data_IF_261970859748
#
_entry.id   IF_261970859748
#
_cell.length_a   1.000
_cell.length_b   1.000
_cell.length_c   1.000
_cell.angle_alpha   90.00
_cell.angle_beta   90.00
_cell.angle_gamma   90.00
#
_symmetry.space_group_name_H-M   'P 1'
#
loop_
_entity.id
_entity.type
_entity.pdbx_description
1 polymer ?
#
# COMPACT_ATOMS: atom_id res chain seq x y z
N UNK A 1 -16.27 -22.81 5.25
CA UNK A 1 -15.82 -21.96 6.64
C UNK A 1 -15.00 -20.63 6.85
N UNK A 2 -15.97 -19.38 6.92
CA UNK A 2 -15.21 -17.92 6.35
C UNK A 2 -14.12 -18.06 7.64
N UNK A 3 -12.82 -18.36 7.28
CA UNK A 3 -11.92 -18.11 8.23
C UNK A 3 -12.23 -16.77 8.62
N UNK A 4 -12.43 -15.74 10.19
CA UNK A 4 -12.82 -14.93 10.76
C UNK A 4 -11.52 -14.23 10.32
N UNK A 5 -11.46 -13.07 9.41
CA UNK A 5 -10.07 -12.11 9.24
C UNK A 5 -10.14 -11.53 10.84
N UNK A 6 -9.04 -12.05 11.11
CA UNK A 6 -8.64 -10.92 12.72
C UNK A 6 -8.93 -9.16 12.11
N UNK A 7 -9.79 -8.75 13.56
CA UNK A 7 -9.73 -7.12 12.95
C UNK A 7 -8.74 -6.53 13.45
N UNK A 8 -8.77 -5.33 12.35
CA UNK A 8 -7.25 -4.16 12.52
C UNK A 8 -7.89 -3.60 13.93
N UNK A 9 -6.35 -3.51 14.28
CA UNK A 9 -6.59 -2.23 15.84
C UNK A 9 -6.92 -1.07 15.10
N UNK A 10 -7.82 -0.51 15.81
CA UNK A 10 -8.86 0.97 15.65
C UNK A 10 -7.33 2.21 15.55
N UNK A 11 -6.02 2.19 15.98
CA UNK A 11 -5.05 2.80 15.33
C UNK A 11 -4.62 2.57 14.40
N UNK A 12 -4.19 1.02 13.60
CA UNK A 12 -4.49 0.74 12.10
C UNK A 12 -5.32 1.33 11.31
N UNK A 13 -6.92 1.48 11.46
CA UNK A 13 -7.39 1.79 10.49
C UNK A 13 -7.44 3.31 10.84
N UNK A 14 -7.46 3.78 11.76
CA UNK A 14 -7.09 5.03 11.49
C UNK A 14 -5.98 5.57 10.49
N UNK A 15 -4.87 4.82 10.97
CA UNK A 15 -3.27 5.40 9.94
C UNK A 15 -4.34 5.26 8.45
N UNK A 16 -4.51 3.47 8.56
CA UNK A 16 -5.27 3.32 6.91
C UNK A 16 -5.89 4.43 5.75
N UNK A 17 -7.17 4.87 7.11
CA UNK A 17 -8.06 5.72 6.73
C UNK A 17 -7.17 7.64 6.31
N UNK A 18 -6.13 8.16 7.27
CA UNK A 18 -5.32 9.25 6.93
C UNK A 18 -4.60 8.98 5.52
N UNK A 19 -4.22 7.53 5.60
CA UNK A 19 -3.46 7.37 4.21
C UNK A 19 -3.75 7.57 2.94
N UNK A 20 -5.64 6.82 3.10
CA UNK A 20 -6.16 6.93 2.11
C UNK A 20 -6.43 8.49 1.69
N UNK A 21 -7.25 9.22 2.44
CA UNK A 21 -7.43 10.62 2.61
C UNK A 21 -5.93 11.49 1.97
N UNK A 22 -4.71 10.99 2.66
CA UNK A 22 -3.65 11.52 1.68
C UNK A 22 -3.51 11.34 0.48
N UNK A 23 -4.11 10.32 0.41
CA UNK A 23 -3.42 9.32 -1.00
C UNK A 23 -4.15 10.35 -2.41
N UNK A 24 -5.45 10.45 -2.07
CA UNK A 24 -6.35 11.16 -2.59
C UNK A 24 -6.14 12.95 -2.44
N UNK A 25 -6.01 13.04 -1.70
CA UNK A 25 -5.51 14.91 -1.54
C UNK A 25 -6.32 15.58 -0.49
N UNK A 26 -6.84 14.74 0.26
CA UNK A 26 -8.24 15.35 1.68
C UNK A 26 -7.16 15.70 2.88
N UNK A 27 -6.22 15.43 2.80
CA UNK A 27 -5.02 16.15 3.71
C UNK A 27 -3.81 15.66 3.63
N UNK A 28 -2.82 16.72 4.04
CA UNK A 28 -1.75 17.12 4.13
C UNK A 28 -0.62 16.09 4.99
N UNK A 29 -1.19 15.05 5.78
CA UNK A 29 -0.57 14.27 6.52
C UNK A 29 -0.97 13.22 7.29
N UNK A 30 -0.46 12.28 7.88
CA UNK A 30 -0.65 11.05 8.53
C UNK A 30 0.57 10.75 9.41
N UNK A 31 0.31 9.88 10.74
CA UNK A 31 0.95 9.36 11.61
C UNK A 31 2.11 8.77 11.05
N UNK A 32 3.36 8.95 11.21
CA UNK A 32 4.60 8.35 10.41
C UNK A 32 5.71 8.57 11.12
N UNK A 33 7.10 7.66 10.96
CA UNK A 33 8.01 7.77 11.28
C UNK A 33 9.07 8.88 10.81
N UNK A 34 10.17 9.30 11.57
CA UNK A 34 11.32 10.02 10.23
C UNK A 34 11.43 9.39 8.81
N UNK A 35 11.55 7.58 8.71
CA UNK A 35 12.32 7.01 7.92
C UNK A 35 11.08 5.93 7.64
N UNK A 36 10.69 6.56 6.42
CA UNK A 36 9.64 5.06 5.67
C UNK A 36 10.12 3.99 4.60
N UNK A 37 10.23 3.03 4.97
CA UNK A 37 10.80 2.35 3.95
C UNK A 37 9.62 2.24 2.68
N UNK A 38 9.73 2.45 1.24
CA UNK A 38 9.21 2.17 0.51
C UNK A 38 9.27 0.36 -0.51
N UNK A 39 8.31 -0.49 -0.83
CA UNK A 39 9.21 -1.32 -0.99
C UNK A 39 7.53 -2.23 -2.44
N UNK A 40 8.19 -3.16 -3.25
CA UNK A 40 7.35 -3.97 -4.73
C UNK A 40 7.39 -4.74 -4.14
N UNK A 41 6.51 -6.06 -4.03
CA UNK A 41 6.50 -6.89 -3.76
C UNK A 41 7.46 -7.35 -2.76
N UNK A 42 7.39 -6.94 -1.57
CA UNK A 42 8.52 -7.57 -0.61
C UNK A 42 9.57 -6.98 -0.83
N UNK A 43 10.23 -6.66 -2.05
CA UNK A 43 11.47 -6.21 -2.42
C UNK A 43 11.58 -4.52 -2.05
N UNK A 44 12.50 -4.06 -1.07
CA UNK A 44 12.37 -2.81 -0.46
C UNK A 44 13.50 -1.54 -2.19
N UNK A 45 12.53 -0.90 -2.75
CA UNK A 45 13.36 -0.02 -3.49
C UNK A 45 13.72 1.06 -2.75
N UNK A 46 12.85 1.94 -2.06
CA UNK A 46 13.83 2.86 -1.37
C UNK A 46 13.02 3.48 0.04
N UNK A 47 14.03 3.94 0.52
CA UNK A 47 13.31 4.75 1.90
C UNK A 47 13.34 6.48 1.56
N UNK A 48 12.31 6.77 2.05
CA UNK A 48 12.34 8.49 2.49
C UNK A 48 12.58 9.02 4.22
N UNK A 49 14.11 9.54 3.98
CA UNK A 49 14.37 10.15 5.24
C UNK A 49 13.87 11.52 5.59
N UNK A 50 13.27 12.35 4.77
CA UNK A 50 12.63 13.51 5.07
C UNK A 50 11.31 13.17 4.49
N UNK A 51 10.40 12.94 5.74
CA UNK A 51 8.77 12.36 5.42
C UNK A 51 8.23 13.34 5.01
N UNK A 52 8.28 14.76 5.50
CA UNK A 52 8.09 16.04 5.29
C UNK A 52 8.09 16.35 4.15
N UNK A 53 9.17 16.69 3.82
CA UNK A 53 9.43 16.83 2.29
C UNK A 53 8.66 16.00 1.32
N UNK A 54 8.19 14.88 1.37
CA UNK A 54 7.88 13.65 0.82
C UNK A 54 5.84 13.85 0.52
N UNK A 55 5.72 13.86 1.86
CA UNK A 55 3.99 14.61 1.95
C UNK A 55 3.81 15.99 1.29
N UNK A 56 4.83 16.90 0.53
CA UNK A 56 4.52 17.73 -0.30
C UNK A 56 5.01 17.12 -1.26
N UNK A 57 5.34 16.76 -1.93
CA UNK A 57 5.90 16.20 -3.22
C UNK A 57 5.57 14.37 -3.41
N UNK A 58 4.31 14.68 -3.54
CA UNK A 58 4.17 13.10 -3.99
C UNK A 58 4.71 12.21 -4.90
N UNK A 59 5.59 12.83 -5.91
CA UNK A 59 6.70 12.34 -6.93
C UNK A 59 7.34 11.58 -5.99
N UNK A 60 7.58 11.69 -4.91
CA UNK A 60 8.66 11.22 -4.21
C UNK A 60 7.60 9.66 -3.79
N UNK A 61 6.44 9.39 -4.20
CA UNK A 61 6.04 8.02 -3.80
C UNK A 61 5.90 6.53 -4.97
N UNK A 62 6.52 7.86 -6.49
CA UNK A 62 6.47 6.83 -7.45
C UNK A 62 8.46 6.33 -7.10
N UNK A 63 8.67 4.86 -7.35
CA UNK A 63 9.75 4.26 -6.90
C UNK A 63 9.38 3.11 -8.02
N UNK A 64 10.77 2.77 -7.87
CA UNK A 64 11.09 1.16 -9.19
C UNK A 64 12.04 0.50 -8.65
N UNK A 65 12.19 -0.42 -8.71
CA UNK A 65 13.60 -1.86 -8.24
C UNK A 65 14.36 -1.36 -9.70
N UNK A 66 15.98 -1.62 -8.84
CA UNK A 66 16.92 -1.24 -9.83
C UNK A 66 16.82 -2.25 -10.98
N UNK A 67 16.65 -2.07 -12.44
CA UNK A 67 16.66 -2.91 -13.85
C UNK A 67 15.16 -3.10 -14.10
N UNK A 68 13.92 -2.46 -13.34
CA UNK A 68 12.54 -2.86 -13.60
C UNK A 68 12.36 -2.11 -14.61
N UNK A 69 11.53 -2.15 -15.69
CA UNK A 69 10.80 -1.26 -16.90
C UNK A 69 9.60 -1.46 -16.51
N UNK A 70 9.27 -2.24 -15.78
CA UNK A 70 7.48 -2.47 -15.20
C UNK A 70 7.51 -3.44 -13.77
N UNK A 71 5.97 -3.09 -13.15
CA UNK A 71 5.62 -4.22 -12.43
C UNK A 71 4.03 -4.47 -12.20
N UNK A 72 3.66 -5.18 -12.34
CA UNK A 72 2.34 -5.53 -12.49
C UNK A 72 1.85 -4.89 -13.88
N UNK A 73 0.35 -4.18 -13.49
CA UNK A 73 -0.02 -3.32 -14.76
C UNK A 73 0.50 -2.30 -14.63
N UNK A 74 1.78 -1.50 -14.11
CA UNK A 74 2.24 -0.39 -13.99
C UNK A 74 3.72 -0.29 -14.56
N UNK A 75 4.16 0.67 -15.21
CA UNK A 75 5.36 1.23 -16.17
C UNK A 75 5.89 1.87 -14.41
N UNK A 76 7.34 1.59 -14.61
CA UNK A 76 8.22 2.47 -13.99
C UNK A 76 8.50 4.18 -13.87
N UNK A 77 8.15 4.57 -13.32
CA UNK A 77 8.13 4.19 -12.08
C UNK A 77 6.60 3.92 -11.58
N UNK A 78 6.67 3.05 -10.36
CA UNK A 78 5.43 2.67 -10.20
C UNK A 78 4.79 3.78 -9.08
N UNK A 79 3.67 4.40 -9.31
CA UNK A 79 3.01 4.86 -8.52
C UNK A 79 2.43 4.36 -6.96
N UNK A 80 2.71 4.20 -5.69
CA UNK A 80 2.83 3.89 -4.70
C UNK A 80 1.17 3.95 -4.00
N UNK A 81 0.99 5.22 -4.56
CA UNK A 81 -0.28 6.17 -4.13
C UNK A 81 -1.61 5.75 -5.62
N UNK A 82 -1.02 5.80 -6.45
CA UNK A 82 -1.77 5.26 -7.35
C UNK A 82 -3.16 4.47 -7.31
N UNK A 83 -3.10 3.19 -6.87
CA UNK A 83 -4.53 1.96 -7.12
C UNK A 83 -5.50 2.75 -5.98
N UNK A 84 -4.95 3.87 -4.74
CA UNK A 84 -5.50 4.20 -3.96
C UNK A 84 -6.39 5.49 -4.81
N UNK A 85 -5.44 6.12 -5.38
CA UNK A 85 -6.59 7.29 -6.45
C UNK A 85 -7.25 6.43 -7.43
N UNK A 86 -7.13 5.55 -8.24
CA UNK A 86 -7.93 4.73 -9.19
C UNK A 86 -9.12 4.40 -8.69
N UNK A 87 -8.91 3.80 -7.43
CA UNK A 87 -10.00 3.37 -6.35
C UNK A 87 -10.95 4.51 -6.13
N UNK A 88 -10.62 5.56 -5.78
CA UNK A 88 -11.14 6.61 -5.74
C UNK A 88 -11.94 7.42 -6.32
N UNK A 89 -11.25 7.50 -7.95
CA UNK A 89 -11.49 8.00 -9.03
C UNK A 89 -13.47 7.41 -9.55
N UNK A 90 -13.25 5.70 -9.50
CA UNK A 90 -14.30 4.66 -10.08
C UNK A 90 -14.71 4.33 -9.00
N UNK A 91 -15.20 4.91 -7.43
CA UNK A 91 -15.83 4.99 -6.37
C UNK A 91 -15.75 2.90 -5.62
N UNK A 92 -14.77 2.87 -6.18
CA UNK A 92 -14.40 1.41 -5.98
C UNK A 92 -13.82 1.66 -4.18
N UNK A 93 -15.08 0.69 -3.44
CA UNK A 93 -14.40 0.69 -2.04
C UNK A 93 -13.42 -0.34 -1.48
N UNK A 94 -12.36 0.49 -0.60
CA UNK A 94 -11.71 -0.20 -0.18
C UNK A 94 -12.09 -1.07 1.37
N UNK A 95 -11.52 -2.12 1.28
CA UNK A 95 -11.13 -2.98 2.85
C UNK A 95 -9.99 -2.79 3.28
N UNK A 96 -10.19 -2.63 4.44
CA UNK A 96 -8.69 -2.86 5.70
C UNK A 96 -8.89 -4.32 6.04
N UNK A 97 -7.54 -4.73 6.18
CA UNK A 97 -7.54 -5.88 6.31
C UNK A 97 -6.52 -6.80 7.37
N UNK A 98 -5.92 -7.34 8.95
CA UNK A 98 -5.08 -7.20 9.26
C UNK A 98 -3.85 -8.42 8.83
N UNK A 99 -4.40 -9.22 7.72
CA UNK A 99 -3.68 -10.39 7.35
C UNK A 99 -3.05 -10.29 5.52
N UNK A 100 -2.34 -9.82 5.54
CA UNK A 100 -1.78 -10.38 3.95
C UNK A 100 -2.19 -11.64 3.27
N UNK A 101 -3.44 -11.06 2.31
CA UNK A 101 -3.65 -12.28 1.29
C UNK A 101 -3.10 -12.44 0.09
N UNK A 102 -3.15 -13.53 -0.58
CA UNK A 102 -2.97 -13.11 -1.93
C UNK A 102 -3.51 -12.17 -3.29
N UNK A 103 -2.98 -11.48 -4.08
CA UNK A 103 -3.41 -10.69 -5.15
C UNK A 103 -3.70 -11.71 -6.32
N UNK A 104 -5.02 -10.98 -6.73
CA UNK A 104 -4.86 -11.87 -8.09
C UNK A 104 -4.35 -11.69 -9.58
N UNK A 105 -3.63 -12.59 -9.94
CA UNK A 105 -2.62 -12.18 -10.69
C UNK A 105 -1.27 -11.94 -11.04
N UNK A 106 -1.26 -11.50 -9.34
CA UNK A 106 0.25 -10.81 -9.24
C UNK A 106 1.21 -11.08 -9.36
N UNK A 107 2.59 -11.01 -10.11
CA UNK A 107 3.50 -11.72 -10.06
C UNK A 107 4.28 -12.12 -8.88
N UNK A 108 4.76 -12.94 -9.25
CA UNK A 108 5.06 -13.69 -8.05
C UNK A 108 6.08 -13.26 -6.85
N UNK A 109 5.90 -12.75 -5.48
CA UNK A 109 6.57 -12.30 -4.82
C UNK A 109 7.76 -12.53 -4.31
N UNK A 110 9.03 -11.30 -4.44
CA UNK A 110 10.40 -11.20 -4.94
C UNK A 110 11.01 -11.34 -3.27
N UNK A 111 10.14 -10.38 -2.36
CA UNK A 111 10.60 -10.42 -0.91
C UNK A 111 9.73 -11.38 0.30
N UNK A 112 10.32 -10.38 1.49
CA UNK A 112 9.90 -11.73 2.81
C UNK A 112 8.60 -11.05 2.83
N UNK A 113 7.46 -11.22 3.46
CA UNK A 113 6.16 -11.39 3.45
C UNK A 113 6.14 -10.27 4.88
N UNK A 114 5.20 -9.09 4.56
CA UNK A 114 5.66 -7.69 6.11
C UNK A 114 5.16 -8.59 7.27
N UNK A 115 6.03 -7.91 8.51
CA UNK A 115 6.02 -8.77 9.59
C UNK A 115 5.57 -7.76 10.69
N UNK A 116 5.28 -7.87 11.48
CA UNK A 116 4.60 -6.78 12.62
C UNK A 116 3.50 -6.58 12.82
N UNK A 117 2.60 -5.28 13.10
CA UNK A 117 1.58 -4.09 13.23
C UNK A 117 1.12 -3.81 11.98
N UNK A 118 0.42 -4.41 11.20
CA UNK A 118 0.23 -4.34 9.56
C UNK A 118 -1.23 -3.81 9.21
N UNK A 119 -1.40 -3.33 8.54
CA UNK A 119 -3.02 -2.96 7.79
C UNK A 119 -2.87 -3.03 6.36
N UNK A 120 -4.05 -3.91 5.49
CA UNK A 120 -3.96 -3.83 3.77
C UNK A 120 -4.65 -3.19 3.71
N UNK A 121 -5.20 -2.53 2.70
CA UNK A 121 -5.60 -1.83 1.78
C UNK A 121 -6.06 -2.86 0.10
N UNK A 122 -6.81 -3.06 0.13
CA UNK A 122 -7.06 -3.68 -1.06
C UNK A 122 -8.80 -3.27 -1.61
N UNK A 123 -8.93 -3.31 -2.85
CA UNK A 123 -10.59 -3.36 -3.16
C UNK A 123 -11.74 -4.55 -2.59
N UNK A 124 -12.80 -4.60 -2.20
CA UNK A 124 -13.56 -5.52 -2.08
C UNK A 124 -13.77 -6.70 -2.61
N UNK A 125 -13.46 -7.67 -2.02
CA UNK A 125 -14.05 -9.21 -2.69
C UNK A 125 -14.48 -9.44 -3.80
N UNK A 126 -15.51 -8.76 -3.98
CA UNK A 126 -16.52 -8.86 -5.29
C UNK A 126 -16.42 -8.33 -6.48
N UNK A 127 -14.93 -7.05 -6.30
CA UNK A 127 -14.87 -6.15 -7.17
C UNK A 127 -13.28 -6.58 -7.91
N UNK A 128 -13.30 -7.84 -6.93
CA UNK A 128 -11.35 -8.47 -7.33
C UNK A 128 -11.20 -8.42 -8.82
N UNK A 129 -10.64 -8.29 -9.72
CA UNK A 129 -9.72 -8.92 -10.98
C UNK A 129 -8.54 -8.98 -11.20
N UNK A 130 -8.29 -9.71 -11.97
CA UNK A 130 -6.48 -9.42 -12.36
C UNK A 130 -6.83 -8.04 -13.33
N UNK A 131 -7.22 -7.21 -13.66
CA UNK A 131 -6.56 -5.93 -13.87
C UNK A 131 -7.57 -4.85 -12.90
N UNK A 132 -7.98 -5.00 -11.74
CA UNK A 132 -8.44 -4.33 -10.36
C UNK A 132 -7.58 -4.65 -9.32
N UNK A 133 -7.22 -6.06 -8.87
CA UNK A 133 -6.83 -6.40 -7.73
C UNK A 133 -4.98 -5.85 -7.41
N UNK A 134 -5.63 -5.34 -5.77
CA UNK A 134 -4.23 -5.00 -5.31
C UNK A 134 -4.02 -5.55 -4.04
N UNK A 135 -2.80 -5.17 -3.61
CA UNK A 135 -2.62 -5.26 -1.92
C UNK A 135 -1.47 -4.00 -1.13
N UNK A 136 -1.79 -3.05 -0.74
CA UNK A 136 -1.17 -2.12 -0.55
C UNK A 136 -1.02 -2.11 0.79
N UNK A 137 0.05 -2.73 1.52
CA UNK A 137 0.02 -2.79 2.92
C UNK A 137 0.87 -1.88 3.86
N UNK A 138 0.16 -1.36 4.97
CA UNK A 138 1.31 -0.59 5.27
C UNK A 138 1.46 -0.67 7.06
N UNK A 139 2.60 -0.62 7.10
CA UNK A 139 3.51 -1.73 8.45
C UNK A 139 3.69 -0.43 9.75
N UNK A 140 3.10 -0.19 10.46
CA UNK A 140 3.13 0.42 11.56
C UNK A 140 4.07 0.06 12.78
N UNK A 141 4.68 0.89 13.64
CA UNK A 141 5.68 0.94 14.44
C UNK A 141 4.54 0.19 15.81
N UNK A 142 5.32 0.78 17.30
CA UNK A 142 4.56 0.39 18.00
C UNK A 142 3.47 1.60 18.78
N UNK A 143 3.66 2.24 18.34
CA UNK A 143 3.17 3.61 18.72
C UNK A 143 2.09 4.04 17.26
N UNK A 144 1.84 3.07 16.13
CA UNK A 144 0.52 3.18 15.38
C UNK A 144 1.47 4.46 14.27
N UNK A 145 2.72 4.70 14.06
CA UNK A 145 3.48 5.40 13.23
C UNK A 145 3.80 4.25 11.64
N UNK A 146 3.34 4.73 10.83
CA UNK A 146 4.20 4.53 9.27
C UNK A 146 5.36 4.39 9.66
N UNK A 147 5.71 2.98 9.03
CA UNK A 147 7.12 2.61 8.91
C UNK A 147 7.96 2.23 7.43
N UNK A 148 6.92 1.38 7.02
CA UNK A 148 6.78 0.79 6.11
C UNK A 148 5.90 0.66 4.68
N UNK A 149 5.67 1.11 3.48
CA UNK A 149 4.46 0.73 2.24
C UNK A 149 5.25 -0.42 1.83
N UNK A 150 4.34 -1.31 1.51
CA UNK A 150 4.80 -2.60 0.24
C UNK A 150 3.41 -2.56 -0.64
N UNK A 151 3.67 -2.86 -1.78
CA UNK A 151 2.27 -2.57 -2.86
C UNK A 151 2.70 -3.99 -3.47
N UNK A 152 1.68 -4.40 -3.96
CA UNK A 152 1.44 -5.86 -4.77
C UNK A 152 0.66 -5.32 -5.96
N UNK A 153 0.54 -5.30 -7.00
CA UNK A 153 -0.32 -5.09 -8.16
C UNK A 153 -0.98 -7.04 -8.75
N UNK A 154 -1.85 -6.40 -9.27
CA UNK A 154 -1.96 -7.32 -10.23
C UNK A 154 -1.49 -7.31 -12.21
N UNK A 155 -1.22 -8.35 -12.93
CA UNK A 155 -1.14 -7.99 -14.24
C UNK A 155 -1.87 -8.93 -14.63
N UNK A 156 -2.77 -8.73 -15.69
CA UNK A 156 -3.45 -8.99 -16.18
C UNK A 156 -3.11 -9.93 -17.88
#
# INVERSE_FOLDING_TARGET
>A
MADAEAPVTPDLELLAKLFVRYAVGDVDSFPHRELVSLSISGQVVASVHDIGAALVQRTTWKVCPEGWTAYGASLCPVDLLGPIDEAAVNDDPLVYTADYGDVICAPTRSGPSPRGRLVVLRPVNDSRTCASDFALVLVADVRGRLRSVDLTLSEP
#
